data_IF_715797629643
#
_entry.id   IF_715797629643
#
_cell.length_a   1.000
_cell.length_b   1.000
_cell.length_c   1.000
_cell.angle_alpha   90.00
_cell.angle_beta   90.00
_cell.angle_gamma   90.00
#
_symmetry.space_group_name_H-M   'P 1'
#
loop_
_entity.id
_entity.type
_entity.pdbx_description
1 polymer ?
#
# COMPACT_ATOMS: atom_id res chain seq x y z
N UNK A 1 -11.03 -16.00 -2.96
CA UNK A 1 -9.52 -15.91 -2.19
C UNK A 1 -9.14 -14.60 -2.45
N UNK A 2 -8.94 -13.86 -1.48
CA UNK A 2 -8.49 -12.33 -1.56
C UNK A 2 -6.89 -12.44 -1.65
N UNK A 3 -7.05 -12.08 -3.32
CA UNK A 3 -5.64 -12.58 -4.04
C UNK A 3 -4.06 -11.57 -3.81
N UNK A 4 -4.29 -11.01 -2.39
CA UNK A 4 -3.83 -9.56 -2.19
C UNK A 4 -2.57 -9.62 -1.60
N UNK A 5 -1.79 -10.50 -1.83
CA UNK A 5 -0.33 -11.17 -1.25
C UNK A 5 -0.02 -11.74 -2.15
N UNK A 6 1.26 -11.48 -2.89
CA UNK A 6 1.69 -11.55 -3.61
C UNK A 6 2.64 -12.74 -3.10
N UNK A 7 2.57 -13.24 -3.91
CA UNK A 7 3.34 -15.43 -3.94
C UNK A 7 5.05 -14.92 -2.86
N UNK A 8 5.67 -14.18 -2.86
CA UNK A 8 6.97 -13.59 -2.50
C UNK A 8 6.81 -11.87 -2.19
N UNK A 9 5.55 -11.50 -1.71
CA UNK A 9 5.73 -10.43 -0.68
C UNK A 9 6.54 -10.28 0.53
N UNK A 10 7.50 -9.58 0.36
CA UNK A 10 8.40 -8.92 1.50
C UNK A 10 7.57 -8.08 2.42
N UNK A 11 7.55 -8.31 4.00
CA UNK A 11 6.32 -8.03 5.04
C UNK A 11 6.54 -6.21 5.05
N UNK A 12 6.06 -5.55 3.70
CA UNK A 12 7.10 -3.95 4.53
C UNK A 12 5.71 -3.27 5.15
N UNK A 13 4.75 -2.81 4.01
CA UNK A 13 3.15 -1.95 4.69
C UNK A 13 2.84 -2.84 6.06
N UNK A 14 2.91 -3.73 6.26
CA UNK A 14 2.63 -4.87 7.81
C UNK A 14 3.42 -4.70 8.56
N UNK A 15 4.33 -4.57 8.54
CA UNK A 15 5.66 -4.08 9.50
C UNK A 15 5.64 -2.40 10.06
N UNK A 16 5.39 -1.61 8.50
CA UNK A 16 5.03 -0.26 8.99
C UNK A 16 3.65 -0.06 9.62
N UNK A 17 2.72 -0.61 9.49
CA UNK A 17 1.49 0.06 9.98
C UNK A 17 0.72 -1.97 10.15
N UNK A 18 1.34 -2.38 11.36
CA UNK A 18 0.93 -3.72 11.80
C UNK A 18 -0.51 -3.35 12.09
N UNK A 19 -1.78 -4.27 11.80
CA UNK A 19 -3.06 -3.87 12.56
C UNK A 19 -3.85 -4.95 12.33
N UNK A 20 -3.99 -4.45 13.86
CA UNK A 20 -4.56 -5.65 15.24
C UNK A 20 -6.13 -5.22 14.92
N UNK A 21 -6.85 -4.36 13.71
CA UNK A 21 -8.10 -4.56 14.24
C UNK A 21 -9.20 -5.50 13.16
N UNK A 22 -10.21 -5.05 12.95
CA UNK A 22 -11.16 -6.31 12.79
C UNK A 22 -11.10 -5.56 10.58
N UNK A 23 -10.56 -6.29 10.77
CA UNK A 23 -10.39 -6.13 8.95
C UNK A 23 -11.52 -6.25 7.63
N UNK A 24 -12.66 -6.99 8.39
CA UNK A 24 -13.80 -6.95 7.13
C UNK A 24 -14.60 -5.95 7.68
N UNK A 25 -14.33 -5.03 8.86
CA UNK A 25 -15.07 -3.93 9.09
C UNK A 25 -14.45 -2.78 8.85
N UNK A 26 -12.81 -2.81 8.40
CA UNK A 26 -12.09 -1.58 7.82
C UNK A 26 -12.46 -2.04 6.84
N UNK A 27 -12.57 -2.94 5.38
CA UNK A 27 -12.68 -2.77 4.25
C UNK A 27 -13.92 -2.40 3.85
N UNK A 28 -14.82 -2.52 4.78
CA UNK A 28 -16.29 -1.94 4.15
C UNK A 28 -16.19 -0.42 4.43
N UNK A 29 -15.33 0.39 4.94
CA UNK A 29 -15.55 1.49 5.05
C UNK A 29 -14.04 2.18 3.44
N UNK A 30 -13.55 1.37 3.62
CA UNK A 30 -12.19 1.63 2.25
C UNK A 30 -12.89 1.21 1.00
N UNK A 31 -12.15 2.06 -0.20
CA UNK A 31 -12.72 2.13 -1.05
C UNK A 31 -12.12 0.77 -2.00
N UNK A 32 -12.67 -0.18 -2.86
CA UNK A 32 -12.50 -1.60 -3.67
C UNK A 32 -10.78 -1.18 -3.52
N UNK A 33 -10.28 -2.37 -3.37
CA UNK A 33 -8.90 -2.43 -3.03
C UNK A 33 -8.81 -2.74 -4.54
N UNK A 34 -9.07 -3.12 -5.63
CA UNK A 34 -8.55 -3.02 -6.67
C UNK A 34 -7.78 -1.47 -7.62
N UNK A 35 -9.32 -1.06 -6.88
CA UNK A 35 -9.30 0.85 -7.77
C UNK A 35 -8.31 0.68 -6.80
N UNK A 36 -7.68 1.34 -5.32
CA UNK A 36 -6.71 1.43 -4.46
C UNK A 36 -5.28 1.18 -5.06
N UNK A 37 -5.30 0.05 -5.28
CA UNK A 37 -3.88 -0.50 -5.91
C UNK A 37 -3.41 0.17 -7.06
N UNK A 38 -4.82 0.02 -7.88
CA UNK A 38 -4.25 0.78 -8.89
C UNK A 38 -3.93 2.85 -8.89
N UNK A 39 -4.74 3.06 -8.25
CA UNK A 39 -4.33 4.99 -7.77
C UNK A 39 -3.06 4.46 -7.41
N UNK A 40 -2.69 4.01 -6.16
CA UNK A 40 -1.34 4.19 -5.75
C UNK A 40 -0.09 3.37 -6.09
N UNK A 41 -0.54 2.50 -7.36
CA UNK A 41 0.67 2.05 -8.10
C UNK A 41 0.63 3.18 -9.20
N UNK A 42 -0.11 4.27 -9.25
CA UNK A 42 0.35 5.13 -10.51
C UNK A 42 0.82 5.95 -9.72
N UNK A 43 0.58 6.54 -8.57
CA UNK A 43 1.37 7.23 -7.87
C UNK A 43 2.60 7.11 -7.42
N UNK A 44 2.65 5.70 -6.93
CA UNK A 44 3.99 5.75 -6.83
C UNK A 44 5.11 5.41 -8.12
N UNK A 45 4.51 5.69 -9.24
CA UNK A 45 5.02 5.42 -10.37
C UNK A 45 5.47 7.26 -10.45
N UNK A 46 4.81 8.06 -10.33
CA UNK A 46 4.96 9.44 -10.32
C UNK A 46 6.43 9.83 -9.76
N UNK A 47 6.90 9.24 -9.19
CA UNK A 47 8.35 9.48 -7.81
C UNK A 47 9.46 8.20 -8.25
N UNK A 48 10.06 8.96 -8.46
CA UNK A 48 11.78 8.07 -9.25
C UNK A 48 11.40 6.80 -10.57
N UNK A 49 12.13 5.65 -10.25
CA UNK A 49 12.15 4.90 -11.89
C UNK A 49 10.15 4.47 -11.72
N UNK A 50 10.07 4.45 -12.81
CA UNK A 50 8.58 3.82 -13.54
C UNK A 50 8.62 2.55 -13.49
N UNK A 51 7.26 1.71 -13.70
CA UNK A 51 7.68 0.56 -13.43
C UNK A 51 7.57 -0.14 -12.06
N UNK A 52 7.05 0.01 -11.12
CA UNK A 52 7.12 -0.05 -9.67
C UNK A 52 6.38 -1.47 -9.33
N UNK A 53 6.40 -2.62 -8.76
CA UNK A 53 6.18 -3.84 -8.86
C UNK A 53 5.16 -3.77 -7.36
N UNK A 54 3.75 -4.39 -7.70
CA UNK A 54 3.32 -4.57 -5.96
C UNK A 54 3.44 -5.20 -5.35
N UNK A 55 4.23 -5.43 -4.12
CA UNK A 55 4.61 -6.04 -3.29
C UNK A 55 3.46 -6.00 -1.66
N UNK A 56 3.35 -5.51 -0.76
CA UNK A 56 2.14 -6.14 0.34
C UNK A 56 0.78 -5.05 0.10
N UNK A 57 0.64 -4.92 1.19
CA UNK A 57 -0.73 -3.84 1.61
C UNK A 57 -0.28 -4.47 3.30
N UNK A 58 -1.21 -2.92 3.97
CA UNK A 58 -1.43 -2.68 5.53
C UNK A 58 -2.76 -1.66 5.23
N UNK A 59 -3.92 -2.14 6.24
CA UNK A 59 -4.62 -1.15 7.01
C UNK A 59 -4.29 -0.38 7.93
N UNK A 60 -4.44 0.96 7.92
CA UNK A 60 -4.02 1.83 9.08
C UNK A 60 -5.23 2.67 9.70
N UNK A 61 -5.45 2.26 10.92
CA UNK A 61 -6.81 3.45 11.62
C UNK A 61 -5.93 4.76 11.72
N UNK A 62 -6.52 5.34 11.24
CA UNK A 62 -6.22 6.91 11.61
C UNK A 62 -7.60 7.84 12.39
N UNK A 63 -7.55 8.82 12.30
CA UNK A 63 -8.41 9.59 13.37
C UNK A 63 -9.81 9.53 12.36
N UNK A 64 -9.63 9.99 11.17
CA UNK A 64 -10.70 10.14 10.12
C UNK A 64 -11.23 8.97 9.77
N UNK A 65 -10.78 7.35 9.84
CA UNK A 65 -11.18 5.63 9.95
C UNK A 65 -10.08 5.16 9.85
N UNK A 66 -9.78 4.56 7.84
CA UNK A 66 -8.98 3.41 7.87
C UNK A 66 -8.51 4.16 6.52
N UNK A 67 -7.03 3.90 6.54
CA UNK A 67 -6.67 4.11 4.98
C UNK A 67 -5.88 2.66 4.53
N UNK A 68 -5.74 2.81 3.05
CA UNK A 68 -4.59 1.15 3.07
C UNK A 68 -3.21 1.98 2.94
N UNK A 69 -2.44 1.12 2.92
CA UNK A 69 -0.84 1.37 3.29
C UNK A 69 -0.55 0.51 2.18
N UNK A 70 0.16 1.05 1.16
CA UNK A 70 0.71 0.01 0.40
C UNK A 70 2.26 -0.12 -0.47
N UNK A 71 2.91 -0.92 -0.56
CA UNK A 71 4.07 -0.89 -0.60
C UNK A 71 4.35 -1.77 -2.08
N UNK A 72 5.66 -1.02 -2.86
CA UNK A 72 5.61 -1.06 -4.43
C UNK A 72 7.41 -1.62 -4.23
N UNK A 73 7.36 -2.44 -4.81
CA UNK A 73 9.16 -2.74 -5.08
C UNK A 73 9.87 -1.67 -6.53
N UNK A 74 10.56 -1.06 -6.05
CA UNK A 74 11.44 -0.56 -6.97
C UNK A 74 12.20 -1.64 -7.93
N UNK A 75 11.88 -1.87 -9.10
CA UNK A 75 12.57 -2.88 -10.52
C UNK A 75 13.99 -2.53 -10.30
N UNK A 76 15.01 -1.66 -10.03
CA UNK A 76 16.01 -1.39 -9.96
C UNK A 76 16.81 -1.65 -8.57
N UNK A 77 16.20 -1.72 -7.63
CA UNK A 77 17.18 -1.69 -5.77
C UNK A 77 16.52 -2.58 -5.53
N UNK A 78 17.53 -3.36 -5.15
CA UNK A 78 17.10 -4.55 -4.07
C UNK A 78 16.44 -3.57 -2.53
N UNK A 79 15.40 -4.29 -1.69
CA UNK A 79 15.28 -3.56 -0.53
C UNK A 79 14.51 -2.05 -1.02
N UNK A 80 14.48 -1.31 -1.80
CA UNK A 80 13.95 -0.38 -1.49
C UNK A 80 12.30 -0.51 -2.70
N UNK A 81 11.72 0.26 -1.46
CA UNK A 81 10.13 0.02 -1.86
C UNK A 81 9.69 1.81 -1.90
N UNK A 82 8.34 2.11 -2.15
CA UNK A 82 7.53 3.10 -2.36
C UNK A 82 6.90 2.79 -1.47
N UNK A 83 6.21 3.35 -0.76
CA UNK A 83 5.03 3.45 0.91
C UNK A 83 4.48 4.60 0.19
N UNK A 84 2.65 4.11 -0.60
CA UNK A 84 1.68 4.74 -0.71
C UNK A 84 0.33 4.60 -0.01
N UNK A 85 -0.50 5.53 0.60
CA UNK A 85 -1.86 5.77 1.47
C UNK A 85 -2.75 5.54 0.34
N UNK A 86 -3.87 5.40 0.53
CA UNK A 86 -5.18 5.74 -0.09
C UNK A 86 -5.93 5.28 1.00
N UNK A 87 -6.48 6.90 1.39
CA UNK A 87 -7.68 7.29 2.20
C UNK A 87 -8.90 6.66 2.07
N UNK A 88 -10.16 6.72 2.55
CA UNK A 88 -11.19 6.05 2.45
C UNK A 88 -12.17 7.12 1.53
N UNK A 89 -11.85 7.99 1.45
CA UNK A 89 -12.23 8.81 -0.12
C UNK A 89 -11.43 8.60 -1.22
N UNK A 90 -10.74 7.60 -1.52
CA UNK A 90 -9.58 7.12 -2.83
C UNK A 90 -8.37 8.01 -2.74
N UNK A 91 -8.31 9.43 -2.11
CA UNK A 91 -7.18 9.86 -2.32
C UNK A 91 -5.71 9.27 -2.01
N UNK A 92 -4.84 9.51 -3.09
CA UNK A 92 -2.96 8.45 -2.50
C UNK A 92 -2.99 9.65 -1.99
N UNK A 93 -1.53 9.34 -1.32
CA UNK A 93 -0.37 10.40 -0.76
C UNK A 93 0.37 8.98 -0.93
N UNK A 94 1.42 9.32 -1.54
CA UNK A 94 3.64 8.99 -1.14
C UNK A 94 3.75 9.35 0.61
N UNK A 95 4.01 8.43 0.98
CA UNK A 95 4.55 8.54 2.38
C UNK A 95 6.45 8.89 2.43
N UNK A 96 6.79 7.75 1.66
CA UNK A 96 8.24 7.72 1.58
C UNK A 96 7.98 6.68 -0.09
N UNK A 97 9.03 7.55 -0.91
CA UNK A 97 8.88 7.03 -2.48
C UNK A 97 10.23 6.19 -2.28
N UNK A 98 11.21 5.99 -1.29
CA UNK A 98 12.35 5.14 -1.32
C UNK A 98 12.75 4.46 -0.29
N UNK A 99 11.58 4.21 0.82
CA UNK A 99 11.73 3.21 1.99
C UNK A 99 12.99 2.47 1.74
N UNK A 100 13.85 2.12 2.91
CA UNK A 100 14.81 1.02 2.58
C UNK A 100 14.40 0.08 4.06
N UNK A 101 14.08 -1.41 3.87
CA UNK A 101 13.77 -1.93 4.57
C UNK A 101 15.07 -2.63 5.47
#
# INVERSE_FOLDING_TARGET
>A
MAPYHSRNATKVARNLSPFEGNQAQALQQLPNFKTSLNIAKNEANMFGNSNKTYNDYSIESTDDGYRYVFSFKAPSKKGIYSIVTVNRQGQPTVVDPNYQQ
#
